data_IF_185539291901
#
_entry.id   IF_185539291901
#
_cell.length_a   1.000
_cell.length_b   1.000
_cell.length_c   1.000
_cell.angle_alpha   90.00
_cell.angle_beta   90.00
_cell.angle_gamma   90.00
#
_symmetry.space_group_name_H-M   'P 1'
#
loop_
_entity.id
_entity.type
_entity.pdbx_description
1 polymer ?
#
# COMPACT_ATOMS: atom_id res chain seq x y z
N UNK A 1 -6.46 -6.41 -18.36
CA UNK A 1 -7.77 -7.33 -18.39
C UNK A 1 -8.84 -6.06 -17.98
N UNK A 2 -9.47 -6.00 -18.88
CA UNK A 2 -10.44 -4.65 -18.22
C UNK A 2 -11.34 -5.01 -16.98
N UNK A 3 -11.38 -4.31 -16.44
CA UNK A 3 -11.94 -4.70 -14.53
C UNK A 3 -13.34 -3.00 -14.75
N UNK A 4 -14.00 -3.80 -15.04
CA UNK A 4 -15.19 -2.96 -15.04
C UNK A 4 -16.13 -2.90 -13.80
N UNK A 5 -14.80 -2.83 -12.75
CA UNK A 5 -15.66 -2.79 -10.78
C UNK A 5 -14.54 -1.82 -10.19
N UNK A 6 -14.65 -1.49 -9.72
CA UNK A 6 -14.45 -0.01 -8.47
C UNK A 6 -13.64 -1.02 -7.64
N UNK A 7 -12.13 -0.87 -7.56
CA UNK A 7 -11.38 -1.34 -6.86
C UNK A 7 -10.84 -0.47 -5.81
N UNK A 8 -10.66 -0.94 -4.05
CA UNK A 8 -9.98 -0.18 -3.87
C UNK A 8 -8.92 -0.94 -2.83
N UNK A 9 -7.57 -0.91 -2.56
CA UNK A 9 -6.33 -1.64 -2.38
C UNK A 9 -6.03 -1.07 -1.03
N UNK A 10 -6.74 -1.42 0.52
CA UNK A 10 -6.18 -0.73 1.36
C UNK A 10 -4.99 -1.78 2.10
N UNK A 11 -4.19 -1.04 2.76
CA UNK A 11 -2.52 -1.21 3.17
C UNK A 11 -2.38 -1.02 4.69
N UNK A 12 -2.58 -1.68 5.71
CA UNK A 12 -1.86 -1.58 7.61
C UNK A 12 -0.35 -0.54 6.98
N UNK A 13 -0.29 0.56 7.84
CA UNK A 13 1.10 1.14 7.28
C UNK A 13 1.61 1.26 8.93
N UNK A 14 1.49 0.70 10.37
CA UNK A 14 1.51 0.72 11.36
C UNK A 14 0.52 1.00 12.30
N UNK A 15 0.85 2.72 12.96
CA UNK A 15 -0.30 3.04 13.21
C UNK A 15 -0.90 3.83 11.87
N UNK A 16 -1.27 3.13 11.19
CA UNK A 16 -1.89 4.16 9.98
C UNK A 16 -2.54 3.53 9.38
N UNK A 17 -3.62 3.88 7.85
CA UNK A 17 -3.82 3.19 7.10
C UNK A 17 -3.37 4.05 5.96
N UNK A 18 -3.37 3.02 4.50
CA UNK A 18 -3.05 3.75 3.08
C UNK A 18 -4.58 3.08 2.15
N UNK A 19 -5.26 3.62 1.28
CA UNK A 19 -5.85 3.50 0.03
C UNK A 19 -6.00 4.01 -0.72
N UNK A 20 -5.43 3.18 -1.95
CA UNK A 20 -5.48 2.92 -3.25
C UNK A 20 -6.86 3.01 -3.98
N UNK A 21 -7.35 3.74 -4.97
CA UNK A 21 -8.54 3.65 -5.68
C UNK A 21 -8.48 3.76 -6.80
N UNK A 22 -8.91 2.58 -7.80
CA UNK A 22 -9.25 2.19 -9.09
C UNK A 22 -10.49 2.31 -10.13
N UNK A 23 -10.68 3.72 -10.34
CA UNK A 23 -11.92 3.56 -11.09
C UNK A 23 -12.35 2.28 -11.79
N UNK A 24 -13.57 2.69 -11.93
CA UNK A 24 -13.66 1.06 -13.01
C UNK A 24 -13.88 1.70 -14.11
N UNK A 25 -13.06 0.48 -15.47
CA UNK A 25 -12.77 1.18 -16.28
C UNK A 25 -11.53 1.69 -16.51
N UNK A 26 -10.89 2.31 -15.50
CA UNK A 26 -9.64 2.64 -15.37
C UNK A 26 -8.08 2.28 -15.97
N UNK A 27 -7.65 2.53 -16.81
CA UNK A 27 -6.26 1.88 -17.41
C UNK A 27 -5.36 1.48 -16.63
N UNK A 28 -5.05 2.03 -15.25
CA UNK A 28 -4.28 1.46 -13.99
C UNK A 28 -4.59 0.85 -13.46
N UNK A 29 -3.71 -0.07 -12.93
CA UNK A 29 -3.77 -1.04 -11.87
C UNK A 29 -2.41 -1.35 -10.89
N UNK A 30 -3.05 -1.81 -10.07
CA UNK A 30 -2.05 -2.30 -8.97
C UNK A 30 -0.71 -2.78 -9.64
N UNK A 31 -1.18 -3.61 -10.63
CA UNK A 31 0.59 -4.25 -11.19
C UNK A 31 1.10 -3.04 -12.32
N UNK A 32 0.21 -2.48 -12.55
CA UNK A 32 1.04 -1.32 -13.41
C UNK A 32 1.88 -0.29 -12.10
N UNK A 33 1.31 -0.47 -11.47
CA UNK A 33 2.15 0.38 -10.22
C UNK A 33 3.39 -0.23 -9.61
N UNK A 34 3.48 -1.36 -9.46
CA UNK A 34 4.16 -2.38 -8.79
C UNK A 34 5.52 -2.53 -10.58
N UNK A 35 5.07 -2.98 -11.24
CA UNK A 35 5.76 -3.41 -12.70
C UNK A 35 6.76 -2.84 -12.73
N UNK A 36 7.59 -1.78 -12.37
CA UNK A 36 8.43 -0.96 -11.92
C UNK A 36 9.62 -1.60 -10.91
N UNK A 37 9.35 -1.97 -9.90
CA UNK A 37 9.50 -2.58 -8.87
C UNK A 37 9.75 -4.04 -9.08
N UNK A 38 8.71 -5.32 -9.76
CA UNK A 38 8.79 -6.48 -10.42
C UNK A 38 10.31 -6.19 -11.43
N UNK A 39 10.09 -5.35 -12.32
CA UNK A 39 11.10 -5.36 -13.41
C UNK A 39 13.11 -5.37 -12.68
N UNK A 40 13.01 -4.30 -11.66
CA UNK A 40 14.21 -4.01 -10.68
C UNK A 40 14.60 -5.28 -9.89
N UNK A 41 13.54 -6.05 -9.23
CA UNK A 41 13.61 -6.89 -8.98
C UNK A 41 13.97 -8.39 -9.29
N UNK A 42 13.85 -8.45 -11.07
CA UNK A 42 13.84 -9.62 -11.92
C UNK A 42 15.43 -9.60 -12.74
N UNK A 43 15.61 -8.35 -12.63
CA UNK A 43 16.67 -8.35 -12.82
C UNK A 43 18.27 -9.00 -12.58
N UNK A 44 18.22 -9.14 -11.57
CA UNK A 44 19.25 -10.25 -10.14
C UNK A 44 18.30 -11.86 -10.53
N UNK A 45 17.62 -12.39 -11.54
CA UNK A 45 17.27 -13.61 -11.04
C UNK A 45 15.89 -14.00 -10.75
N UNK A 46 14.98 -14.68 -10.16
CA UNK A 46 13.61 -15.31 -10.04
C UNK A 46 13.35 -13.87 -9.45
N UNK A 47 12.15 -13.07 -9.76
CA UNK A 47 11.43 -11.82 -8.53
C UNK A 47 10.96 -12.94 -7.46
N UNK A 48 11.91 -12.72 -6.35
CA UNK A 48 11.73 -13.44 -5.11
C UNK A 48 10.28 -11.96 -4.39
N UNK A 49 9.00 -12.40 -4.12
CA UNK A 49 8.19 -11.42 -3.34
C UNK A 49 8.97 -11.03 -2.27
N UNK A 50 9.62 -11.15 -1.64
CA UNK A 50 10.70 -9.96 -0.80
C UNK A 50 11.22 -8.94 -1.36
N UNK A 51 11.67 -8.95 -2.52
CA UNK A 51 12.44 -7.73 -3.25
C UNK A 51 11.23 -7.05 -4.01
N UNK A 52 10.46 -7.60 -4.24
CA UNK A 52 9.48 -6.41 -4.62
C UNK A 52 8.99 -5.98 -3.66
N UNK A 53 8.31 -6.66 -2.76
CA UNK A 53 7.69 -5.50 -1.58
C UNK A 53 8.50 -4.79 -0.90
N UNK A 54 9.79 -4.93 -0.57
CA UNK A 54 10.77 -4.15 -0.48
C UNK A 54 11.37 -2.81 -1.15
N UNK A 55 11.19 -3.25 -2.26
CA UNK A 55 11.71 -2.10 -3.52
C UNK A 55 9.83 -0.99 -3.07
N UNK A 56 8.59 -1.82 -2.51
CA UNK A 56 7.65 -0.91 -2.74
C UNK A 56 7.32 -0.23 -1.44
N UNK A 57 7.44 -0.68 -0.49
CA UNK A 57 7.97 -0.26 1.21
C UNK A 57 9.06 0.81 0.94
N UNK A 58 10.10 0.36 0.20
CA UNK A 58 11.29 1.60 0.16
C UNK A 58 10.69 2.79 -0.37
N UNK A 59 9.72 2.81 -1.83
CA UNK A 59 8.83 4.26 -1.99
C UNK A 59 8.06 4.54 -1.14
N UNK A 60 7.66 4.09 -0.59
CA UNK A 60 6.10 4.25 0.84
C UNK A 60 7.03 4.94 1.96
N UNK A 61 8.17 4.14 2.12
CA UNK A 61 9.08 4.56 3.13
C UNK A 61 8.79 5.51 4.17
N UNK A 62 9.37 6.86 3.56
CA UNK A 62 9.87 8.00 3.57
C UNK A 62 8.26 8.80 4.49
N UNK A 63 7.08 8.26 4.25
CA UNK A 63 5.57 8.87 4.46
C UNK A 63 5.47 7.54 5.69
N UNK A 64 6.04 6.79 6.35
CA UNK A 64 5.54 6.09 7.23
C UNK A 64 6.68 6.16 8.24
N UNK A 65 6.30 6.00 9.83
CA UNK A 65 6.58 6.46 10.97
C UNK A 65 8.07 5.18 10.87
N UNK A 66 8.87 5.66 11.48
CA UNK A 66 10.12 5.29 11.64
C UNK A 66 9.83 3.69 11.86
N UNK A 67 9.37 3.63 13.55
CA UNK A 67 9.19 2.04 14.34
C UNK A 67 8.30 1.33 13.03
N UNK A 68 7.43 1.65 12.07
CA UNK A 68 7.20 1.01 11.32
C UNK A 68 7.93 0.25 10.29
N UNK A 69 8.96 1.71 9.60
CA UNK A 69 9.83 0.91 8.86
C UNK A 69 11.13 -0.32 9.83
N UNK A 70 11.69 0.09 11.07
CA UNK A 70 12.16 -1.37 11.92
C UNK A 70 11.16 -2.35 11.68
N UNK A 71 9.91 -2.05 12.04
CA UNK A 71 9.26 -3.89 12.18
C UNK A 71 9.13 -4.07 10.53
N UNK A 72 9.09 -3.71 9.54
CA UNK A 72 9.30 -4.09 8.13
C UNK A 72 10.05 -4.73 7.93
N UNK A 73 11.40 -4.13 8.14
CA UNK A 73 12.82 -4.56 7.90
C UNK A 73 13.26 -5.65 8.64
N UNK A 74 12.87 -5.58 9.87
CA UNK A 74 12.56 -7.28 10.71
C UNK A 74 12.42 -8.31 10.00
N UNK A 75 10.65 -7.85 9.76
CA UNK A 75 10.17 -8.62 8.90
C UNK A 75 10.62 -9.68 7.98
N UNK A 76 11.49 -8.32 6.97
CA UNK A 76 11.94 -8.78 5.54
C UNK A 76 13.29 -9.71 6.10
N UNK A 77 13.84 -9.59 6.95
CA UNK A 77 15.14 -10.26 7.29
C UNK A 77 14.50 -11.63 7.90
N UNK A 78 12.79 -12.20 8.47
CA UNK A 78 12.94 -13.05 9.18
C UNK A 78 12.30 -13.58 7.72
N UNK A 79 11.79 -13.38 6.76
CA UNK A 79 11.25 -14.30 5.47
C UNK A 79 12.39 -14.06 4.58
N UNK A 80 13.65 -13.50 4.48
CA UNK A 80 14.91 -13.89 3.80
C UNK A 80 15.66 -15.48 4.45
N UNK A 81 15.22 -15.42 5.61
CA UNK A 81 15.51 -16.93 6.36
C UNK A 81 14.70 -17.61 5.84
N UNK A 82 13.79 -17.70 4.99
CA UNK A 82 12.82 -18.42 5.02
C UNK A 82 11.64 -18.99 5.63
N UNK A 83 11.22 -18.30 6.78
CA UNK A 83 10.25 -18.15 7.39
C UNK A 83 8.91 -17.30 6.92
N UNK A 84 7.69 -17.98 7.07
CA UNK A 84 6.61 -17.56 6.99
C UNK A 84 6.89 -16.38 7.44
N UNK A 85 5.90 -14.75 6.63
CA UNK A 85 5.94 -13.51 7.23
C UNK A 85 5.47 -13.64 8.74
N UNK A 86 6.02 -12.61 9.14
CA UNK A 86 5.37 -12.33 10.74
C UNK A 86 3.99 -11.66 10.30
N UNK A 87 2.79 -12.51 10.62
CA UNK A 87 1.53 -12.18 10.90
C UNK A 87 1.39 -10.44 11.82
N UNK A 88 1.00 -9.59 10.72
CA UNK A 88 1.13 -8.09 11.42
C UNK A 88 -0.27 -8.58 12.36
N UNK A 89 0.18 -8.72 13.53
CA UNK A 89 -0.70 -8.93 14.92
C UNK A 89 -0.97 -7.52 14.91
N UNK A 90 -2.03 -6.90 15.07
CA UNK A 90 -3.34 -6.13 15.38
C UNK A 90 -2.31 -5.20 15.70
N UNK A 91 -2.20 -4.15 14.81
CA UNK A 91 -1.52 -2.95 14.77
C UNK A 91 -2.18 -2.22 14.89
N UNK A 92 -2.89 -1.02 15.67
CA UNK A 92 -3.78 0.30 15.43
C UNK A 92 -4.11 0.54 13.92
N UNK A 93 -3.67 0.29 12.92
CA UNK A 93 -3.66 0.32 11.81
C UNK A 93 -4.64 -0.48 11.32
N UNK A 94 -4.57 -1.67 11.57
CA UNK A 94 -5.86 -2.87 11.71
C UNK A 94 -7.33 -2.25 10.93
N UNK A 95 -7.88 -1.29 12.03
CA UNK A 95 -8.89 -1.36 12.16
C UNK A 95 -9.18 0.46 11.59
N UNK A 96 -8.23 0.87 11.74
CA UNK A 96 -7.87 2.70 10.48
C UNK A 96 -8.27 2.04 9.07
N UNK A 97 -7.83 0.86 8.28
CA UNK A 97 -8.06 0.47 6.85
C UNK A 97 -9.37 0.61 6.96
N UNK A 98 -10.45 -0.12 8.14
CA UNK A 98 -11.60 -0.17 6.94
C UNK A 98 -12.36 1.16 7.44
N UNK A 99 -12.26 1.89 8.20
CA UNK A 99 -12.49 3.72 8.42
C UNK A 99 -12.00 4.13 7.19
N UNK A 100 -10.94 4.21 6.92
CA UNK A 100 -10.28 5.55 5.46
C UNK A 100 -10.78 4.60 4.38
N UNK A 101 -10.91 3.74 4.31
CA UNK A 101 -11.67 2.45 3.01
C UNK A 101 -13.12 3.18 3.04
N UNK A 102 -13.70 2.57 3.88
CA UNK A 102 -15.07 2.75 4.29
C UNK A 102 -15.59 4.18 3.69
N UNK A 103 -14.87 5.24 4.03
CA UNK A 103 -15.12 6.60 4.07
C UNK A 103 -15.07 6.91 2.59
N UNK A 104 -14.32 6.37 1.97
CA UNK A 104 -13.77 6.61 0.30
C UNK A 104 -14.96 5.73 -0.34
N UNK A 105 -14.69 4.66 -0.13
CA UNK A 105 -16.23 4.07 -0.56
C UNK A 105 -17.80 5.18 -0.35
N UNK A 106 -17.66 5.15 0.58
CA UNK A 106 -19.27 6.30 0.91
C UNK A 106 -18.83 6.89 -0.11
N UNK A 107 -18.03 8.37 0.13
CA UNK A 107 -17.94 8.94 -0.97
C UNK A 107 -18.03 9.13 -2.13
N UNK A 108 -17.67 7.48 -3.28
CA UNK A 108 -17.79 7.32 -4.33
C UNK A 108 -19.41 7.31 -4.70
N UNK A 109 -19.80 6.84 -3.24
CA UNK A 109 -21.45 5.82 -3.40
C UNK A 109 -22.46 7.42 -3.67
N UNK A 110 -22.10 8.41 -2.72
CA UNK A 110 -22.37 9.78 -2.82
C UNK A 110 -21.77 10.53 -3.98
N UNK A 111 -21.49 9.81 -4.70
CA UNK A 111 -21.32 10.81 -6.11
C UNK A 111 -20.24 12.13 -6.29
N UNK A 112 -19.15 11.92 -4.41
CA UNK A 112 -18.37 12.56 -4.78
C UNK A 112 -16.92 12.18 -5.23
N UNK A 113 -16.22 13.33 -5.38
CA UNK A 113 -14.60 12.76 -5.72
C UNK A 113 -13.79 12.57 -4.69
N UNK A 114 -13.22 10.98 -4.99
CA UNK A 114 -12.03 10.42 -4.26
C UNK A 114 -10.74 10.74 -4.75
N UNK A 115 -9.91 10.94 -4.63
CA UNK A 115 -8.55 10.53 -4.81
C UNK A 115 -8.48 9.02 -5.73
N UNK A 116 -7.53 9.64 -6.38
CA UNK A 116 -7.35 7.83 -7.59
C UNK A 116 -5.96 7.69 -7.78
N UNK A 117 -6.12 6.44 -8.08
CA UNK A 117 -4.42 5.71 -8.50
C UNK A 117 -3.79 6.70 -9.50
N UNK A 118 -2.31 7.33 -9.53
CA UNK A 118 -1.26 6.51 -8.80
C UNK A 118 -1.39 7.33 -7.34
N UNK A 119 -2.35 8.07 -6.80
CA UNK A 119 -2.53 8.70 -5.66
C UNK A 119 -2.61 7.66 -4.41
N UNK A 120 -1.98 7.47 -3.49
CA UNK A 120 -2.83 6.81 -2.03
C UNK A 120 -2.80 7.86 -1.48
N UNK A 121 -4.14 7.58 -0.76
CA UNK A 121 -4.41 8.34 0.47
C UNK A 121 -4.13 7.61 1.53
N UNK A 122 -2.96 8.07 2.34
CA UNK A 122 -2.40 8.12 3.81
C UNK A 122 -2.98 8.61 4.96
N UNK A 123 -3.29 8.22 5.93
CA UNK A 123 -3.22 9.00 7.51
C UNK A 123 -2.89 7.98 8.15
N UNK A 124 -1.77 8.79 9.03
CA UNK A 124 -1.21 8.55 10.79
C UNK A 124 -1.68 8.84 11.52
N UNK A 125 -2.00 7.99 12.11
CA UNK A 125 -2.70 8.57 13.68
C UNK A 125 -1.66 8.65 14.95
N UNK A 126 -0.67 8.88 14.13
CA UNK A 126 0.67 8.99 15.07
C UNK A 126 1.04 10.39 15.40
N UNK A 127 0.61 11.04 14.60
CA UNK A 127 0.83 12.70 14.18
C UNK A 127 -0.24 13.48 13.79
N UNK A 128 -1.52 12.67 13.65
CA UNK A 128 -3.05 12.88 12.76
C UNK A 128 -3.11 13.65 11.74
N UNK A 129 -1.53 13.13 10.72
CA UNK A 129 -1.90 13.69 9.27
C UNK A 129 -2.54 12.73 8.35
N UNK A 130 -3.62 13.20 7.55
CA UNK A 130 -3.70 12.79 6.12
C UNK A 130 -2.83 13.13 5.10
N UNK A 131 -2.60 12.32 3.95
CA UNK A 131 -1.77 13.01 2.96
C UNK A 131 -1.74 12.16 1.57
N UNK A 132 -1.47 12.67 0.46
CA UNK A 132 -1.64 12.38 -1.11
C UNK A 132 -0.52 11.81 -1.30
N UNK A 133 0.07 10.82 -1.43
CA UNK A 133 1.84 10.20 -2.05
C UNK A 133 1.24 9.58 -3.56
N UNK A 134 2.10 10.37 -4.52
CA UNK A 134 2.07 9.73 -5.84
C UNK A 134 3.19 8.67 -5.52
N UNK A 135 2.33 7.11 -5.70
CA UNK A 135 3.52 6.02 -6.70
C UNK A 135 3.86 5.81 -7.12
N UNK A 136 4.17 6.61 -8.26
CA UNK A 136 4.50 6.78 -9.50
C UNK A 136 6.12 7.75 -9.71
N UNK A 137 6.21 8.16 -8.35
CA UNK A 137 7.41 9.21 -7.97
C UNK A 137 8.77 8.26 -7.75
#
# INVERSE_FOLDING_TARGET
KNRNVELFTALSIGFGAGVLYFPAGSGASLADLVAGDVASASAGGEAHYTNVFASVIQRIGEHLDTQVMEQIAKALTIMEDGKPCPASQVAVGSFSIAALAVSMIHDVLDGRSVPTAPHMVVHSFRNHVTKLINLLG
#
